data_IF_183904448540
#
_entry.id   IF_183904448540
#
_cell.length_a   1.000
_cell.length_b   1.000
_cell.length_c   1.000
_cell.angle_alpha   90.00
_cell.angle_beta   90.00
_cell.angle_gamma   90.00
#
_symmetry.space_group_name_H-M   'P 1'
#
loop_
_entity.id
_entity.type
_entity.pdbx_description
1 polymer ?
#
# COMPACT_ATOMS: atom_id res chain seq x y z
N UNK A 1 -8.01 5.34 -3.26
CA UNK A 1 -9.04 5.41 -3.49
C UNK A 1 -9.55 6.21 -4.46
N UNK A 2 -10.03 6.56 -5.78
CA UNK A 2 -10.13 7.47 -6.49
C UNK A 2 -11.12 8.61 -6.47
N UNK A 3 -11.38 9.49 -6.85
CA UNK A 3 -11.90 10.65 -6.80
C UNK A 3 -11.95 11.43 -7.33
N UNK A 4 -13.11 12.40 -7.65
CA UNK A 4 -13.08 13.43 -8.44
C UNK A 4 -12.86 15.37 -7.23
N UNK A 5 -11.65 15.84 -7.36
CA UNK A 5 -11.27 17.04 -7.09
C UNK A 5 -12.75 17.81 -7.37
N UNK A 6 -13.13 19.18 -6.82
CA UNK A 6 -13.81 20.49 -6.78
C UNK A 6 -13.17 21.10 -8.09
N UNK A 7 -13.83 21.21 -9.07
CA UNK A 7 -13.26 21.99 -10.40
C UNK A 7 -12.89 23.38 -9.43
N UNK A 8 -13.90 24.10 -9.06
CA UNK A 8 -13.76 25.82 -8.19
C UNK A 8 -12.68 25.74 -7.47
N UNK A 9 -12.13 24.44 -6.71
CA UNK A 9 -10.99 24.98 -5.69
C UNK A 9 -10.38 23.33 -5.59
N UNK A 10 -9.24 23.56 -6.59
CA UNK A 10 -8.07 22.57 -7.07
C UNK A 10 -7.39 22.65 -5.39
N UNK A 11 -7.29 20.84 -5.26
CA UNK A 11 -6.58 20.69 -3.86
C UNK A 11 -5.03 20.58 -4.11
N UNK A 12 -4.42 21.77 -4.35
CA UNK A 12 -3.11 21.64 -4.58
C UNK A 12 -2.18 22.06 -3.02
N UNK A 13 -0.91 21.81 -3.28
CA UNK A 13 -0.05 21.73 -1.35
C UNK A 13 -0.52 22.78 -1.13
N UNK A 14 -0.84 24.18 -1.63
CA UNK A 14 -1.15 25.10 -0.66
C UNK A 14 -2.53 25.29 -0.07
N UNK A 15 -3.69 24.89 -0.68
CA UNK A 15 -4.91 24.29 -0.37
C UNK A 15 -5.16 23.56 1.24
N UNK A 16 -4.12 22.74 0.91
CA UNK A 16 -3.68 21.76 2.12
C UNK A 16 -3.06 22.35 3.27
N UNK A 17 -1.56 23.44 3.18
CA UNK A 17 -1.37 24.23 4.18
C UNK A 17 -1.89 25.15 4.75
N UNK A 18 -3.34 25.87 3.84
CA UNK A 18 -4.12 26.93 4.78
C UNK A 18 -5.24 25.74 5.34
N UNK A 19 -5.46 24.18 5.16
CA UNK A 19 -6.23 23.51 5.99
C UNK A 19 -5.60 23.15 7.08
N UNK A 20 -4.12 23.38 7.24
CA UNK A 20 -3.50 22.94 8.55
C UNK A 20 -2.11 21.94 8.39
N UNK A 21 -2.48 21.41 7.16
CA UNK A 21 -1.40 20.46 6.98
C UNK A 21 -0.03 20.74 6.55
N UNK A 22 0.82 19.85 7.34
CA UNK A 22 2.07 19.81 6.59
C UNK A 22 2.43 19.00 5.27
N UNK A 23 2.80 19.39 4.53
CA UNK A 23 2.92 19.08 3.41
C UNK A 23 4.36 18.57 2.97
N UNK A 24 4.51 17.23 2.37
CA UNK A 24 5.70 16.99 2.00
C UNK A 24 5.69 16.73 0.31
N UNK A 25 6.03 17.53 -0.83
CA UNK A 25 5.74 17.43 -1.95
C UNK A 25 7.18 16.48 -2.68
N UNK A 26 6.73 15.67 -3.92
CA UNK A 26 7.79 15.32 -4.12
C UNK A 26 8.09 15.97 -5.78
N UNK A 27 9.29 15.86 -5.66
CA UNK A 27 9.95 16.56 -7.00
C UNK A 27 9.43 15.89 -8.61
N UNK A 28 9.03 15.41 -8.35
CA UNK A 28 8.48 14.45 -9.31
C UNK A 28 6.89 13.49 -9.46
N UNK A 29 6.00 13.73 -9.96
CA UNK A 29 4.65 13.26 -9.67
C UNK A 29 4.83 11.53 -10.10
N UNK A 30 3.87 10.79 -10.67
CA UNK A 30 3.91 9.39 -10.99
C UNK A 30 3.93 9.26 -12.14
N UNK A 31 3.85 8.05 -12.62
CA UNK A 31 3.50 7.95 -14.61
C UNK A 31 2.17 8.44 -14.76
N UNK A 32 1.60 8.13 -13.83
CA UNK A 32 -0.44 8.48 -14.30
C UNK A 32 -0.44 10.01 -13.72
N UNK A 33 0.22 10.76 -13.13
CA UNK A 33 -0.37 12.12 -12.48
C UNK A 33 0.97 13.19 -12.20
N UNK A 34 0.96 14.25 -12.33
CA UNK A 34 1.72 15.13 -12.53
C UNK A 34 2.20 15.65 -11.31
N UNK A 35 1.24 15.82 -10.20
CA UNK A 35 1.76 15.69 -8.82
C UNK A 35 1.40 14.91 -7.75
N UNK A 36 1.90 14.46 -6.88
CA UNK A 36 2.22 13.38 -6.07
C UNK A 36 2.47 14.73 -4.48
N UNK A 37 1.99 14.09 -3.62
CA UNK A 37 2.47 15.16 -2.14
C UNK A 37 1.51 14.33 -0.97
N UNK A 38 2.59 14.11 0.06
CA UNK A 38 2.42 13.41 1.68
C UNK A 38 1.33 14.64 2.35
N UNK A 39 0.69 14.35 2.61
CA UNK A 39 0.12 15.08 4.19
C UNK A 39 0.39 14.64 5.39
N UNK A 40 0.74 15.55 5.91
CA UNK A 40 1.48 15.20 7.36
C UNK A 40 0.51 16.25 8.13
N UNK A 41 0.70 15.36 9.55
CA UNK A 41 0.31 16.35 10.73
C UNK A 41 1.31 17.17 11.17
N UNK A 42 0.91 17.80 12.20
CA UNK A 42 2.10 18.76 13.04
C UNK A 42 3.49 18.42 13.33
N UNK A 43 3.26 16.49 13.95
CA UNK A 43 4.41 16.25 14.01
C UNK A 43 5.22 15.44 12.99
N UNK A 44 4.91 16.08 11.92
CA UNK A 44 5.99 15.37 10.75
C UNK A 44 5.21 13.60 9.75
N UNK A 45 3.95 13.16 11.10
CA UNK A 45 3.74 12.41 11.10
C UNK A 45 2.75 11.97 9.62
N UNK A 46 3.29 11.20 8.43
CA UNK A 46 2.77 10.84 7.01
C UNK A 46 1.18 10.67 7.20
N UNK A 47 0.44 10.71 6.81
CA UNK A 47 -1.13 10.53 6.93
C UNK A 47 -1.62 9.51 5.24
N UNK A 48 -1.91 11.01 4.76
CA UNK A 48 -1.91 10.40 3.29
C UNK A 48 -1.36 10.53 2.21
N UNK A 49 -1.57 10.21 1.37
CA UNK A 49 -0.47 10.62 -0.14
C UNK A 49 -1.81 11.22 -0.70
N UNK A 50 -1.26 12.39 -1.91
CA UNK A 50 -2.36 12.67 -2.77
C UNK A 50 -1.49 12.39 -3.87
N UNK A 51 -2.18 11.85 -5.22
CA UNK A 51 -1.57 11.97 -6.68
C UNK A 51 -3.14 12.96 -7.13
N UNK A 52 -2.52 13.79 -7.92
CA UNK A 52 -3.46 14.77 -8.50
C UNK A 52 -2.38 15.27 -9.98
N UNK A 53 -3.71 15.80 -10.83
CA UNK A 53 -3.36 16.72 -12.51
C UNK A 53 -2.78 15.30 -13.33
N UNK A 54 -4.04 14.37 -13.91
CA UNK A 54 -3.69 13.40 -14.51
C UNK A 54 -3.05 13.95 -15.90
N UNK A 55 -2.25 12.83 -16.04
CA UNK A 55 -1.12 13.78 -17.89
C UNK A 55 -1.72 13.41 -18.74
N UNK A 56 -3.13 12.62 -18.79
CA UNK A 56 -4.17 12.48 -19.99
C UNK A 56 -5.21 11.74 -19.10
N UNK A 57 -6.44 12.27 -19.72
CA UNK A 57 -7.75 11.85 -19.52
C UNK A 57 -7.78 10.68 -20.64
N UNK A 58 -8.37 9.60 -19.95
CA UNK A 58 -8.16 8.13 -20.91
C UNK A 58 -7.04 7.09 -20.32
N UNK A 59 -6.17 8.07 -20.14
CA UNK A 59 -4.94 6.76 -19.78
C UNK A 59 -6.02 6.07 -18.59
N UNK A 60 -5.24 4.71 -18.25
CA UNK A 60 -5.66 3.60 -17.34
C UNK A 60 -6.57 3.73 -16.44
N UNK A 61 -7.40 3.89 -16.38
CA UNK A 61 -8.66 4.16 -15.12
C UNK A 61 -8.74 5.45 -15.11
N UNK A 62 -8.57 6.40 -15.74
CA UNK A 62 -8.60 7.65 -15.35
C UNK A 62 -9.32 8.34 -16.70
N UNK A 63 -10.78 8.81 -16.30
CA UNK A 63 -12.17 9.28 -17.24
C UNK A 63 -12.32 11.16 -17.42
N UNK A 64 -11.93 11.45 -15.73
CA UNK A 64 -11.92 13.15 -15.61
C UNK A 64 -10.52 13.33 -15.28
N UNK A 65 -10.51 14.99 -16.21
CA UNK A 65 -9.49 15.44 -15.84
C UNK A 65 -9.30 15.81 -14.42
N UNK A 66 -10.42 16.17 -13.22
CA UNK A 66 -9.96 16.38 -11.94
C UNK A 66 -10.21 15.01 -11.37
N UNK A 67 -9.35 13.65 -11.71
CA UNK A 67 -9.90 12.76 -11.11
C UNK A 67 -8.44 12.95 -10.67
N UNK A 68 -8.51 12.34 -9.07
CA UNK A 68 -7.22 12.12 -8.33
C UNK A 68 -7.07 10.65 -7.46
N UNK A 69 -6.37 10.49 -6.82
CA UNK A 69 -6.02 8.99 -6.10
C UNK A 69 -5.40 9.58 -4.43
N UNK A 70 -6.09 9.25 -3.62
CA UNK A 70 -6.02 9.61 -2.38
C UNK A 70 -6.05 7.72 -1.77
N UNK A 71 -4.40 7.90 -0.86
CA UNK A 71 -4.07 6.70 -0.45
C UNK A 71 -3.67 6.73 0.80
N UNK A 72 -4.35 6.40 1.70
CA UNK A 72 -3.66 6.12 3.20
C UNK A 72 -2.37 5.97 3.05
N UNK A 73 -1.21 6.15 3.98
CA UNK A 73 0.04 5.25 4.16
C UNK A 73 0.31 4.46 4.96
N UNK A 74 1.26 3.50 4.78
CA UNK A 74 1.10 2.39 5.26
C UNK A 74 0.85 2.09 7.11
N UNK A 75 1.60 3.57 7.75
CA UNK A 75 1.05 3.49 9.31
C UNK A 75 -0.12 3.90 9.21
N UNK A 76 -0.94 4.85 8.75
CA UNK A 76 -2.03 5.20 8.59
C UNK A 76 -3.52 3.93 8.00
N UNK A 77 -3.35 2.91 7.91
CA UNK A 77 -3.58 2.09 7.30
C UNK A 77 -4.01 1.03 8.76
N UNK A 78 -3.04 1.21 9.69
CA UNK A 78 -3.07 -0.01 10.98
C UNK A 78 -4.17 1.18 12.35
N UNK A 79 -4.82 1.87 11.37
CA UNK A 79 -5.55 2.68 12.74
C UNK A 79 -6.99 2.03 12.57
N UNK A 80 -7.47 2.02 13.68
CA UNK A 80 -8.53 1.23 13.94
C UNK A 80 -9.78 2.05 13.27
N UNK A 81 -9.57 3.37 12.99
CA UNK A 81 -10.74 4.10 12.18
C UNK A 81 -10.38 4.69 10.87
N UNK A 82 -9.74 3.57 10.37
CA UNK A 82 -8.22 4.07 9.00
C UNK A 82 -9.71 4.09 7.92
N UNK A 83 -10.90 3.22 7.67
CA UNK A 83 -11.34 3.71 7.02
C UNK A 83 -12.65 4.98 7.15
N UNK A 84 -13.00 5.07 8.06
CA UNK A 84 -14.06 6.45 8.91
C UNK A 84 -12.71 7.46 8.41
N UNK A 85 -11.50 7.50 9.10
CA UNK A 85 -10.92 8.50 8.58
C UNK A 85 -10.92 9.07 7.11
N UNK A 86 -10.51 8.07 6.20
CA UNK A 86 -10.56 8.08 4.95
C UNK A 86 -11.99 8.83 4.48
N UNK A 87 -12.91 8.29 4.57
CA UNK A 87 -14.22 8.78 4.78
C UNK A 87 -14.72 10.09 4.82
N UNK A 88 -14.30 10.67 6.39
CA UNK A 88 -14.05 11.61 6.46
C UNK A 88 -13.07 13.18 6.17
N UNK A 89 -12.12 12.22 5.64
CA UNK A 89 -11.13 13.25 4.75
C UNK A 89 -11.86 13.70 3.40
N UNK A 90 -12.33 12.60 2.68
CA UNK A 90 -13.34 12.74 1.27
C UNK A 90 -14.40 13.88 1.18
N UNK A 91 -14.91 13.51 2.56
CA UNK A 91 -16.35 14.81 2.73
C UNK A 91 -15.94 16.16 3.51
N UNK A 92 -14.88 16.22 4.24
CA UNK A 92 -14.47 17.18 4.68
C UNK A 92 -13.62 18.07 3.52
N UNK A 93 -13.02 17.40 2.95
CA UNK A 93 -12.63 18.33 1.58
C UNK A 93 -13.63 18.20 0.18
N UNK A 94 -14.49 18.05 0.25
CA UNK A 94 -15.94 18.01 -0.80
C UNK A 94 -15.02 17.44 -1.93
N UNK A 95 -14.45 15.88 -2.25
CA UNK A 95 -14.42 15.09 -2.79
C UNK A 95 -15.54 14.01 -3.34
N UNK A 96 -15.29 14.15 -4.05
CA UNK A 96 -16.73 13.04 -5.18
C UNK A 96 -16.43 11.91 -5.02
N UNK A 97 -16.73 11.12 -4.21
CA UNK A 97 -15.72 9.54 -4.34
C UNK A 97 -16.46 8.67 -5.23
N UNK A 98 -15.28 7.97 -6.25
CA UNK A 98 -16.19 7.34 -7.38
C UNK A 98 -15.81 5.76 -6.98
N UNK A 99 -14.27 5.07 -7.11
CA UNK A 99 -14.11 3.83 -6.41
C UNK A 99 -12.86 3.51 -5.28
N UNK A 100 -12.63 2.40 -5.10
CA UNK A 100 -11.43 1.60 -4.65
C UNK A 100 -11.10 1.13 -5.77
N UNK A 101 -9.81 1.49 -5.60
CA UNK A 101 -8.45 0.69 -6.68
C UNK A 101 -8.08 -0.59 -5.92
N UNK A 102 -8.22 -0.08 -4.55
CA UNK A 102 -7.11 -1.49 -3.90
C UNK A 102 -7.36 -1.35 -2.24
N UNK A 103 -7.45 -2.42 -2.12
CA UNK A 103 -7.81 -3.02 -0.28
C UNK A 103 -6.86 -3.96 -0.25
N UNK A 104 -5.63 -3.88 1.03
CA UNK A 104 -5.29 -5.14 1.10
C UNK A 104 -5.60 -5.16 2.96
N UNK A 105 -6.27 -6.46 2.39
CA UNK A 105 -6.41 -7.32 4.42
C UNK A 105 -4.89 -7.93 4.65
N UNK A 106 -4.73 -7.45 5.38
CA UNK A 106 -3.86 -8.13 6.46
C UNK A 106 -4.21 -8.95 7.33
N UNK A 107 -3.60 -10.38 7.37
CA UNK A 107 -3.58 -11.20 8.78
C UNK A 107 -1.67 -11.79 8.85
N UNK A 108 -1.96 -11.26 10.52
CA UNK A 108 -0.43 -11.57 11.04
C UNK A 108 -0.53 -12.64 12.36
N UNK A 109 0.35 -13.64 11.82
CA UNK A 109 0.05 -14.53 12.77
C UNK A 109 1.57 -14.65 13.33
N UNK A 110 1.35 -14.51 14.65
CA UNK A 110 2.49 -14.85 15.57
C UNK A 110 3.28 -16.15 15.44
N UNK A 111 2.81 -17.23 15.27
CA UNK A 111 2.74 -18.40 15.84
C UNK A 111 1.67 -19.67 14.50
N UNK A 112 2.41 -20.52 14.06
CA UNK A 112 1.58 -21.40 13.44
C UNK A 112 1.75 -22.83 14.51
N UNK A 113 0.45 -23.77 13.74
CA UNK A 113 0.26 -24.32 14.93
C UNK A 113 1.20 -26.04 14.41
N UNK A 114 0.93 -26.31 15.69
CA UNK A 114 2.00 -28.02 15.50
C UNK A 114 3.95 -27.53 15.61
N UNK A 115 4.26 -25.97 15.60
CA UNK A 115 5.15 -25.19 15.60
C UNK A 115 6.30 -24.88 14.71
N UNK A 116 5.49 -25.39 13.32
CA UNK A 116 5.74 -24.90 12.04
C UNK A 116 6.14 -23.30 12.18
N UNK A 117 7.49 -23.16 11.42
CA UNK A 117 8.03 -21.65 11.38
C UNK A 117 7.54 -21.31 9.65
N UNK A 118 7.81 -20.22 9.53
CA UNK A 118 7.62 -19.47 8.16
C UNK A 118 7.98 -20.15 7.15
N UNK A 119 9.36 -20.18 7.31
CA UNK A 119 10.18 -21.43 5.73
C UNK A 119 9.55 -22.73 5.89
N UNK A 120 9.25 -23.48 6.83
CA UNK A 120 8.85 -24.72 7.20
C UNK A 120 7.06 -24.47 6.19
N UNK A 121 6.34 -23.67 5.85
CA UNK A 121 5.29 -23.07 5.36
C UNK A 121 5.60 -23.26 4.22
N UNK A 122 6.38 -22.19 4.00
CA UNK A 122 6.85 -21.21 2.81
C UNK A 122 7.13 -22.44 1.52
N UNK A 123 8.33 -23.31 2.05
CA UNK A 123 8.54 -24.80 1.82
C UNK A 123 7.66 -25.41 1.08
N UNK A 124 6.58 -25.63 2.03
CA UNK A 124 5.57 -26.87 2.16
C UNK A 124 4.55 -25.96 0.68
N UNK A 125 4.22 -24.89 0.98
CA UNK A 125 3.50 -24.11 0.13
C UNK A 125 4.15 -24.40 -1.62
N UNK A 126 5.59 -24.70 -1.48
CA UNK A 126 6.12 -24.59 -2.75
C UNK A 126 6.56 -25.74 -3.88
N UNK A 127 6.26 -26.58 -2.56
CA UNK A 127 6.32 -28.04 -2.62
C UNK A 127 4.67 -28.25 -3.26
N UNK A 128 4.05 -27.58 -3.27
CA UNK A 128 1.66 -27.65 -4.09
C UNK A 128 1.19 -28.98 -2.95
N UNK A 129 1.92 -28.71 -1.42
CA UNK A 129 0.94 -29.93 -0.37
C UNK A 129 -0.05 -28.81 -0.08
N UNK A 130 -0.61 -27.85 -0.32
CA UNK A 130 -1.73 -26.88 0.41
C UNK A 130 -2.69 -26.66 -0.76
N UNK A 131 -2.38 -26.56 -1.86
CA UNK A 131 -3.18 -25.68 -2.95
C UNK A 131 -3.57 -26.58 -4.03
N UNK A 132 -4.54 -26.81 -4.58
CA UNK A 132 -5.66 -26.95 -5.66
C UNK A 132 -5.93 -25.94 -6.12
N UNK A 133 -5.74 -24.51 -5.95
CA UNK A 133 -5.61 -22.99 -6.30
C UNK A 133 -4.74 -23.43 -8.04
N UNK A 134 -5.62 -22.70 -8.73
CA UNK A 134 -4.55 -22.45 -10.18
C UNK A 134 -3.42 -22.14 -10.12
N UNK A 135 -2.19 -22.42 -9.79
CA UNK A 135 -0.94 -21.90 -9.76
C UNK A 135 -0.26 -21.03 -10.92
N UNK A 136 -1.06 -20.72 -11.57
CA UNK A 136 -0.29 -21.00 -12.97
C UNK A 136 0.60 -18.86 -12.67
N UNK A 137 0.30 -18.14 -11.67
CA UNK A 137 0.96 -17.65 -11.60
C UNK A 137 1.75 -17.00 -9.89
N UNK A 138 2.76 -18.08 -9.71
CA UNK A 138 3.50 -17.92 -8.26
C UNK A 138 4.67 -16.94 -8.29
N UNK A 139 5.04 -16.32 -7.98
CA UNK A 139 5.91 -15.39 -7.74
C UNK A 139 6.88 -15.94 -6.04
N UNK A 140 7.96 -16.29 -5.87
CA UNK A 140 8.46 -16.68 -4.95
C UNK A 140 9.73 -15.88 -5.13
N UNK A 141 9.82 -14.84 -3.70
CA UNK A 141 11.29 -14.18 -3.67
C UNK A 141 12.38 -14.43 -2.75
N UNK A 142 13.25 -15.37 -2.59
CA UNK A 142 14.41 -15.77 -1.59
C UNK A 142 15.91 -15.27 -1.51
N UNK A 143 16.22 -15.68 -1.10
CA UNK A 143 17.72 -15.63 -1.21
C UNK A 143 18.41 -17.00 -0.84
N UNK A 144 19.53 -17.11 -1.56
CA UNK A 144 20.86 -18.23 -1.49
C UNK A 144 21.19 -17.94 -0.21
N UNK A 145 21.25 -19.10 0.87
CA UNK A 145 22.24 -18.68 2.47
C UNK A 145 23.13 -20.14 2.10
N UNK A 146 24.08 -20.00 3.01
CA UNK A 146 24.71 -21.09 2.99
C UNK A 146 24.49 -22.29 3.71
N UNK A 147 22.74 -21.93 4.72
CA UNK A 147 21.77 -23.44 4.69
C UNK A 147 20.96 -23.54 3.82
N UNK A 148 21.34 -23.38 2.89
CA UNK A 148 20.18 -23.28 2.00
C UNK A 148 19.68 -22.38 1.43
N UNK A 149 18.46 -22.16 0.10
CA UNK A 149 17.54 -21.50 -0.16
C UNK A 149 16.60 -20.86 1.10
N UNK A 150 16.75 -19.86 1.47
CA UNK A 150 15.37 -18.87 2.14
C UNK A 150 14.64 -17.84 1.80
N UNK A 151 13.12 -18.78 1.79
CA UNK A 151 11.90 -18.06 1.07
C UNK A 151 11.61 -16.61 1.76
N UNK A 152 11.73 -15.32 1.60
CA UNK A 152 11.24 -14.25 2.08
C UNK A 152 9.30 -14.18 1.54
N UNK A 153 8.88 -14.62 0.51
CA UNK A 153 7.82 -14.51 0.12
C UNK A 153 6.75 -15.38 -0.95
N UNK A 154 6.03 -15.54 -0.82
CA UNK A 154 5.56 -15.67 -2.04
C UNK A 154 4.52 -15.29 -2.53
N UNK A 155 4.08 -14.85 -3.39
CA UNK A 155 2.58 -14.28 -4.16
C UNK A 155 1.91 -14.88 -5.07
N UNK A 156 1.04 -14.83 -5.17
CA UNK A 156 0.40 -15.56 -6.34
C UNK A 156 -0.95 -14.56 -7.11
N UNK A 157 -1.27 -14.70 -8.13
CA UNK A 157 -1.98 -13.71 -8.82
C UNK A 157 -1.31 -13.13 -10.11
N UNK A 158 -1.63 -12.61 -10.63
CA UNK A 158 -1.23 -11.72 -12.11
C UNK A 158 -1.35 -10.42 -12.00
N UNK A 159 -0.49 -9.11 -12.19
CA UNK A 159 -0.56 -7.79 -12.58
C UNK A 159 -2.02 -7.58 -12.21
N UNK A 160 -2.64 -7.94 -13.84
CA UNK A 160 -3.73 -8.29 -14.27
C UNK A 160 -5.04 -8.77 -13.23
N UNK A 161 -4.90 -9.50 -12.27
CA UNK A 161 -5.65 -9.74 -11.66
C UNK A 161 -6.59 -8.84 -10.27
N UNK A 162 -7.79 -8.67 -10.36
CA UNK A 162 -8.55 -8.36 -9.50
C UNK A 162 -8.29 -8.47 -7.55
N UNK A 163 -7.63 -10.15 -7.85
CA UNK A 163 -7.60 -10.40 -6.56
C UNK A 163 -5.57 -11.00 -6.92
N UNK A 164 -5.21 -10.70 -5.37
CA UNK A 164 -3.69 -11.23 -5.42
C UNK A 164 -3.46 -11.33 -3.79
N UNK A 165 -2.91 -12.67 -3.61
CA UNK A 165 -2.56 -12.99 -2.52
C UNK A 165 -1.14 -12.75 -2.33
N UNK A 166 -0.67 -12.36 -0.96
CA UNK A 166 1.36 -12.39 -0.70
C UNK A 166 1.23 -13.23 0.48
N UNK A 167 2.14 -14.02 1.21
CA UNK A 167 2.63 -14.62 1.87
C UNK A 167 4.16 -14.11 2.25
N UNK A 168 4.60 -13.55 3.61
CA UNK A 168 6.03 -13.20 3.95
C UNK A 168 5.93 -13.19 5.39
N UNK A 169 7.49 -13.25 5.29
CA UNK A 169 8.29 -13.22 6.78
C UNK A 169 8.55 -11.95 7.04
N UNK A 170 7.06 -11.62 7.83
CA UNK A 170 7.26 -10.00 8.35
C UNK A 170 8.18 -9.73 9.35
N UNK A 171 9.10 -10.57 10.32
CA UNK A 171 10.31 -10.49 11.06
C UNK A 171 11.16 -9.74 10.24
N UNK A 172 11.44 -10.71 8.47
CA UNK A 172 12.80 -10.23 8.05
C UNK A 172 12.00 -8.86 7.01
N UNK A 173 11.34 -8.64 7.02
CA UNK A 173 10.81 -7.44 6.20
C UNK A 173 11.09 -6.28 6.89
N UNK A 174 10.45 -6.54 8.44
CA UNK A 174 11.25 -5.05 9.55
C UNK A 174 12.61 -5.17 9.39
N UNK A 175 13.22 -6.56 9.63
CA UNK A 175 14.59 -6.34 9.22
C UNK A 175 15.81 -5.55 8.39
N UNK A 176 16.24 -4.39 9.31
CA UNK A 176 17.49 -3.71 8.83
C UNK A 176 18.63 -4.23 8.11
N UNK A 177 18.96 -4.71 7.16
CA UNK A 177 20.22 -5.73 7.06
C UNK A 177 21.77 -4.63 7.64
N UNK A 178 21.28 -3.27 7.11
CA UNK A 178 22.51 -2.06 7.07
C UNK A 178 22.32 -1.59 9.22
N UNK A 179 21.85 -1.64 9.66
CA UNK A 179 21.67 -1.25 11.07
C UNK A 179 21.70 -2.38 11.83
N UNK A 180 21.18 -3.68 11.56
CA UNK A 180 21.30 -4.80 12.01
C UNK A 180 20.53 -4.65 13.07
N UNK A 181 18.86 -3.86 12.94
CA UNK A 181 18.10 -3.64 14.50
C UNK A 181 16.83 -4.17 13.08
N UNK A 182 15.16 -4.06 13.89
CA UNK A 182 14.13 -4.23 13.09
C UNK A 182 13.93 -2.70 13.24
N UNK A 183 13.63 -2.12 11.91
CA UNK A 183 12.96 -0.94 11.89
C UNK A 183 12.00 -0.60 12.88
N UNK A 184 10.70 -1.55 13.03
CA UNK A 184 9.51 -0.87 14.14
C UNK A 184 9.66 -2.37 14.91
N UNK A 185 9.74 -2.15 16.56
CA UNK A 185 8.82 -2.77 17.44
C UNK A 185 7.31 -3.33 16.75
N UNK A 186 6.98 -4.36 16.69
CA UNK A 186 6.06 -4.73 16.62
C UNK A 186 4.91 -4.80 18.19
N UNK A 187 4.28 -3.84 17.70
CA UNK A 187 3.10 -3.27 19.04
C UNK A 187 2.14 -4.49 18.89
#
# INVERSE_FOLDING_TARGET
VHCLEPIDQPHDPDYFRSCGFIVDEREYGTRIYNQMFTLCTYAEEPLIEVRRDPKSAGSIGIHEVNECHLRLVNRSCYRDDAAAFMANFIEQHHYTFRRISRVDICLDFEKFDKGDDPQAFLRRYLRRKYSKINQANIHAHGADTWSGQEWNSISWGSPASDVGTKFYNKTMELYDPIKKTYKKPYI
#
